data_IF_716368217260
#
_entry.id   IF_716368217260
#
_cell.length_a   1.000
_cell.length_b   1.000
_cell.length_c   1.000
_cell.angle_alpha   90.00
_cell.angle_beta   90.00
_cell.angle_gamma   90.00
#
_symmetry.space_group_name_H-M   'P 1'
#
loop_
_entity.id
_entity.type
_entity.pdbx_description
1 polymer ?
#
# COMPACT_ATOMS: atom_id res chain seq x y z
N UNK A 1 60.55 -2.84 7.22
CA UNK A 1 59.41 -3.85 5.49
C UNK A 1 58.61 -3.35 6.59
N UNK A 2 57.52 -2.45 5.89
CA UNK A 2 56.73 -2.21 4.88
C UNK A 2 55.87 -3.05 4.31
N UNK A 3 54.35 -3.04 4.55
CA UNK A 3 53.15 -2.49 4.16
C UNK A 3 52.10 -2.73 4.53
N UNK A 4 51.30 -1.42 5.16
CA UNK A 4 50.46 -1.06 4.09
C UNK A 4 49.38 -1.60 3.71
N UNK A 5 47.89 -1.42 3.59
CA UNK A 5 46.51 -1.68 2.93
C UNK A 5 45.59 -3.05 4.06
N UNK A 6 44.61 -2.67 4.08
CA UNK A 6 43.59 -1.93 3.54
C UNK A 6 42.37 -1.87 4.49
N UNK A 7 41.99 -0.50 4.79
CA UNK A 7 41.04 0.32 4.32
C UNK A 7 39.50 -0.21 3.48
N UNK A 8 39.26 -1.51 4.40
CA UNK A 8 37.75 -1.94 3.17
C UNK A 8 37.06 -2.46 4.21
N UNK A 9 35.79 -1.61 4.82
CA UNK A 9 34.49 -1.78 5.30
C UNK A 9 33.44 -0.51 5.67
N UNK A 10 33.79 0.87 4.88
CA UNK A 10 33.01 1.79 5.38
C UNK A 10 32.17 1.33 3.72
N UNK A 11 31.00 0.29 4.01
CA UNK A 11 29.83 0.59 3.53
C UNK A 11 29.08 0.39 4.69
N UNK A 12 29.23 1.80 5.25
CA UNK A 12 27.80 1.99 5.42
C UNK A 12 26.47 2.33 4.59
N UNK A 13 26.16 1.48 4.09
CA UNK A 13 24.71 1.48 2.96
C UNK A 13 24.30 2.93 3.49
N UNK A 14 24.44 4.00 3.57
CA UNK A 14 23.91 5.30 3.29
C UNK A 14 22.85 5.47 2.53
N UNK A 15 21.31 5.20 2.29
CA UNK A 15 20.59 6.03 1.50
C UNK A 15 21.50 6.86 0.73
N UNK A 16 21.30 6.64 -0.15
CA UNK A 16 21.73 7.84 -0.84
C UNK A 16 20.72 8.95 -1.39
N UNK A 17 20.99 10.47 -1.63
CA UNK A 17 20.47 11.31 -1.44
C UNK A 17 19.28 10.98 -2.53
N UNK A 18 19.36 10.25 -3.78
CA UNK A 18 18.96 10.07 -4.98
C UNK A 18 17.67 9.27 -4.66
N UNK A 19 18.21 7.94 -4.07
CA UNK A 19 17.57 6.89 -3.34
C UNK A 19 16.16 7.09 -2.24
N UNK A 20 16.69 8.06 -1.05
CA UNK A 20 15.87 8.76 -0.80
C UNK A 20 14.50 9.25 -1.12
N UNK A 21 15.04 10.50 -2.04
CA UNK A 21 13.94 10.83 -2.68
C UNK A 21 13.01 10.06 -3.83
N UNK A 22 13.88 9.16 -4.08
CA UNK A 22 12.90 7.97 -4.84
C UNK A 22 11.49 7.57 -3.73
N UNK A 23 12.29 7.18 -3.27
CA UNK A 23 11.57 6.37 -1.92
C UNK A 23 10.27 6.70 -1.51
N UNK A 24 10.46 8.24 -1.08
CA UNK A 24 9.49 9.30 -0.82
C UNK A 24 8.24 9.23 -1.79
N UNK A 25 8.52 9.83 -3.16
CA UNK A 25 7.95 9.92 -3.93
C UNK A 25 7.28 8.38 -4.64
N UNK A 26 8.18 7.63 -4.68
CA UNK A 26 7.40 6.16 -4.47
C UNK A 26 6.08 5.90 -3.67
N UNK A 27 6.35 6.19 -2.47
CA UNK A 27 5.39 6.31 -1.35
C UNK A 27 4.10 6.81 -1.40
N UNK A 28 4.49 8.18 -1.93
CA UNK A 28 3.65 9.05 -1.76
C UNK A 28 2.35 8.61 -3.33
N UNK A 29 3.16 7.99 -4.21
CA UNK A 29 2.29 7.65 -5.21
C UNK A 29 1.52 6.53 -5.26
N UNK A 30 2.19 5.84 -4.24
CA UNK A 30 1.57 4.13 -3.95
C UNK A 30 0.39 4.74 -2.97
N UNK A 31 0.55 5.67 -2.14
CA UNK A 31 -0.39 5.69 -0.75
C UNK A 31 -1.79 6.02 -1.70
N UNK A 32 -1.27 7.23 -3.00
CA UNK A 32 -2.61 7.48 -3.91
C UNK A 32 -2.80 6.39 -4.08
N UNK A 33 -2.02 5.70 -4.88
CA UNK A 33 -2.68 4.36 -6.11
C UNK A 33 -3.44 3.55 -5.24
N UNK A 34 -2.99 3.30 -3.76
CA UNK A 34 -4.20 2.31 -2.75
C UNK A 34 -5.15 2.99 -2.70
N UNK A 35 -5.41 4.05 -2.06
CA UNK A 35 -6.39 5.26 -1.62
C UNK A 35 -7.75 5.03 -2.91
N UNK A 36 -7.06 5.13 -4.25
CA UNK A 36 -7.60 5.12 -5.08
C UNK A 36 -8.24 3.49 -5.72
N UNK A 37 -7.68 2.60 -5.55
CA UNK A 37 -7.91 1.15 -5.55
C UNK A 37 -9.28 0.72 -4.39
N UNK A 38 -9.06 1.15 -3.19
CA UNK A 38 -9.98 1.22 -2.27
C UNK A 38 -11.19 1.84 -2.17
N UNK A 39 -10.96 2.94 -2.79
CA UNK A 39 -12.43 4.08 -3.00
C UNK A 39 -12.84 2.96 -4.39
N UNK A 40 -12.55 2.65 -5.32
CA UNK A 40 -13.49 2.18 -6.57
C UNK A 40 -13.70 0.61 -5.84
N UNK A 41 -13.19 -0.20 -4.93
CA UNK A 41 -14.12 -1.61 -4.36
C UNK A 41 -14.95 -1.26 -3.43
N UNK A 42 -15.13 -0.22 -2.94
CA UNK A 42 -16.09 0.61 -2.50
C UNK A 42 -17.07 0.93 -3.47
N UNK A 43 -16.87 1.56 -4.44
CA UNK A 43 -17.99 2.45 -5.20
C UNK A 43 -18.47 1.34 -6.23
N UNK A 44 -18.05 -0.25 -6.31
CA UNK A 44 -18.27 -0.96 -6.97
C UNK A 44 -19.09 -1.82 -5.99
N UNK A 45 -18.97 -1.97 -5.20
CA UNK A 45 -19.63 -2.82 -4.00
C UNK A 45 -21.11 -1.84 -2.88
N UNK A 46 -20.85 -0.87 -2.57
CA UNK A 46 -21.61 -0.22 -1.58
C UNK A 46 -22.69 0.70 -1.97
N UNK A 47 -23.20 0.75 -3.88
CA UNK A 47 -24.09 1.48 -3.81
C UNK A 47 -24.03 3.18 -3.66
N UNK A 48 -24.93 3.96 -3.27
CA UNK A 48 -24.94 5.24 -3.30
C UNK A 48 -24.66 5.44 -1.68
N UNK A 49 -24.27 4.50 -0.96
CA UNK A 49 -24.27 4.91 0.79
C UNK A 49 -22.99 5.69 1.00
N UNK A 50 -22.73 7.34 1.29
CA UNK A 50 -21.45 7.57 1.51
C UNK A 50 -21.06 7.11 2.54
N UNK A 51 -21.55 6.73 3.92
CA UNK A 51 -21.57 6.45 4.70
C UNK A 51 -20.36 5.29 5.35
N UNK A 52 -21.05 4.25 4.38
CA UNK A 52 -20.11 2.58 4.38
C UNK A 52 -18.72 2.95 3.35
N UNK A 53 -19.33 3.73 2.08
CA UNK A 53 -17.90 3.90 1.49
C UNK A 53 -16.76 4.39 2.52
N UNK A 54 -17.25 5.99 3.55
CA UNK A 54 -16.47 6.24 4.52
C UNK A 54 -15.60 5.00 5.37
N UNK A 55 -16.79 4.64 5.85
CA UNK A 55 -16.08 3.60 6.57
C UNK A 55 -15.12 2.38 6.46
N UNK A 56 -15.83 2.21 5.17
CA UNK A 56 -15.10 0.72 4.70
C UNK A 56 -13.55 1.61 4.38
N UNK A 57 -13.49 2.42 3.50
CA UNK A 57 -12.02 3.18 3.17
C UNK A 57 -11.20 3.66 4.25
N UNK A 58 -11.53 3.89 5.57
CA UNK A 58 -11.11 4.46 6.57
C UNK A 58 -10.65 3.12 7.15
N UNK A 59 -11.61 1.36 7.40
CA UNK A 59 -11.40 0.65 8.05
C UNK A 59 -10.12 -0.46 7.15
N UNK A 60 -9.87 -0.34 6.09
CA UNK A 60 -9.05 -0.82 5.03
C UNK A 60 -7.53 0.03 5.45
N UNK A 61 -7.81 1.26 5.65
CA UNK A 61 -6.46 2.45 5.09
C UNK A 61 -6.21 2.24 6.94
N UNK A 62 -6.86 1.87 7.93
CA UNK A 62 -6.27 1.96 9.39
C UNK A 62 -5.45 0.20 9.58
N UNK A 63 -5.63 -0.96 8.77
CA UNK A 63 -5.37 -1.77 8.98
C UNK A 63 -4.04 -1.76 7.50
N UNK A 64 -3.87 -1.14 6.78
CA UNK A 64 -2.66 -1.43 5.86
C UNK A 64 -1.60 0.13 6.24
N UNK A 65 -0.12 -0.76 5.56
CA UNK A 65 0.76 -0.02 5.77
C UNK A 65 1.40 -0.26 3.82
N UNK A 66 1.81 0.80 3.67
CA UNK A 66 2.64 0.82 2.48
C UNK A 66 3.99 1.35 2.42
N UNK A 67 5.13 0.32 1.66
CA UNK A 67 6.25 0.26 2.20
C UNK A 67 6.98 0.11 0.12
N UNK A 68 8.37 0.83 0.42
CA UNK A 68 9.34 0.26 -0.73
C UNK A 68 10.11 -0.89 -0.01
N UNK A 69 9.19 -1.66 -1.40
CA UNK A 69 10.26 -3.37 -1.42
C UNK A 69 11.91 -2.62 -1.99
N UNK A 70 11.75 -2.26 -2.68
CA UNK A 70 13.52 -2.33 -3.70
C UNK A 70 13.03 -0.82 -4.41
N UNK A 71 14.37 -0.26 -4.56
CA UNK A 71 15.25 0.86 -5.33
C UNK A 71 15.86 0.16 -6.16
N UNK A 72 15.56 0.24 -7.26
CA UNK A 72 17.02 -0.44 -8.49
C UNK A 72 17.39 0.75 -9.31
N UNK A 73 18.23 1.38 -9.09
CA UNK A 73 19.07 2.47 -10.04
C UNK A 73 19.49 1.64 -11.08
N UNK A 74 19.45 2.16 -13.01
CA UNK A 74 19.37 1.65 -13.27
C UNK A 74 20.52 2.32 -14.34
N UNK A 75 20.72 3.51 -14.38
CA UNK A 75 21.37 4.37 -14.33
C UNK A 75 21.62 5.86 -13.72
N UNK A 76 22.22 6.87 -13.87
CA UNK A 76 22.16 7.87 -13.08
C UNK A 76 20.78 9.22 -13.65
N UNK A 77 20.13 8.57 -14.49
CA UNK A 77 19.22 8.74 -15.01
C UNK A 77 17.74 8.48 -14.97
N UNK A 78 18.14 6.59 -14.80
CA UNK A 78 17.36 6.08 -14.65
C UNK A 78 16.78 4.64 -13.37
N UNK A 79 15.29 4.96 -12.49
CA UNK A 79 15.26 4.05 -11.18
C UNK A 79 14.45 3.67 -11.86
N UNK A 80 13.96 2.35 -11.15
CA UNK A 80 12.77 1.93 -10.83
C UNK A 80 12.07 1.35 -9.47
N UNK A 81 11.51 1.69 -8.73
CA UNK A 81 11.43 1.33 -7.48
C UNK A 81 9.63 0.52 -7.02
N UNK A 82 10.20 -0.40 -6.32
CA UNK A 82 9.23 -1.49 -6.50
C UNK A 82 8.41 -1.27 -5.26
N UNK A 83 6.94 -1.55 -4.87
CA UNK A 83 6.22 -0.56 -3.96
C UNK A 83 5.19 -2.24 -3.44
N UNK A 84 5.03 -2.19 -2.13
CA UNK A 84 3.93 -3.23 -1.67
C UNK A 84 3.09 -2.64 -0.69
N UNK A 85 2.29 -3.29 -0.18
CA UNK A 85 0.94 -2.86 0.84
C UNK A 85 0.81 -4.48 1.36
N UNK A 86 0.72 -3.68 3.18
CA UNK A 86 0.28 -4.72 3.26
C UNK A 86 -0.71 -4.18 4.21
N UNK A 87 -1.84 -5.62 3.91
CA UNK A 87 -3.08 -5.22 3.74
C UNK A 87 -4.42 -6.78 3.83
N UNK A 88 -5.41 -6.70 4.50
CA UNK A 88 -6.55 -7.94 4.34
C UNK A 88 -5.96 -8.01 2.69
N UNK A 89 -6.15 -9.50 2.59
CA UNK A 89 -6.55 -10.00 1.19
C UNK A 89 -7.76 -9.71 0.53
N UNK A 90 -7.36 -9.57 -0.79
CA UNK A 90 -8.51 -9.13 -2.05
C UNK A 90 -10.05 -9.92 -1.46
N UNK A 91 -9.86 -11.50 -1.68
CA UNK A 91 -10.75 -12.23 -0.93
C UNK A 91 -11.68 -12.06 0.07
N UNK A 92 -10.73 -11.01 1.43
CA UNK A 92 -11.10 -10.94 2.54
C UNK A 92 -12.06 -9.64 2.35
N UNK A 93 -11.13 -8.85 1.43
CA UNK A 93 -12.18 -7.34 1.59
C UNK A 93 -13.49 -7.79 0.31
N UNK A 94 -13.66 -8.13 -0.10
CA UNK A 94 -14.46 -8.61 -0.91
C UNK A 94 -15.58 -9.66 -0.44
N UNK A 95 -15.72 -10.35 0.64
CA UNK A 95 -16.22 -10.97 1.68
C UNK A 95 -16.90 -9.70 2.70
N UNK A 96 -16.08 -8.94 2.75
CA UNK A 96 -16.27 -7.97 4.22
C UNK A 96 -17.07 -6.69 3.24
N UNK A 97 -16.63 -6.25 1.98
CA UNK A 97 -18.11 -5.40 1.24
C UNK A 97 -19.51 -6.24 1.07
N UNK A 98 -19.43 -7.31 0.43
CA UNK A 98 -20.52 -8.36 0.14
C UNK A 98 -21.59 -8.42 1.25
N UNK A 99 -20.94 -8.41 2.61
CA UNK A 99 -21.57 -8.45 3.84
C UNK A 99 -22.57 -6.63 3.92
N UNK A 100 -21.46 -5.95 3.69
CA UNK A 100 -21.68 -4.00 4.23
C UNK A 100 -22.55 -4.34 2.96
N UNK A 101 -22.85 -4.31 1.93
CA UNK A 101 -23.52 -4.29 0.34
C UNK A 101 -24.65 -4.70 0.72
N UNK A 102 -25.22 -5.69 1.40
CA UNK A 102 -26.24 -6.52 1.86
C UNK A 102 -27.38 -5.62 3.14
N UNK A 103 -26.55 -4.44 4.18
CA UNK A 103 -27.42 -4.05 4.85
C UNK A 103 -28.54 -2.96 4.52
N UNK A 104 -29.50 -3.09 5.16
CA UNK A 104 -30.51 -2.24 4.61
C UNK A 104 -29.71 -0.63 5.02
N UNK A 105 -30.27 0.35 3.79
CA UNK A 105 -30.19 1.33 3.76
C UNK A 105 -30.41 2.12 5.41
N UNK A 106 -31.60 2.05 5.71
CA UNK A 106 -31.51 2.32 7.61
C UNK A 106 -31.10 1.65 8.11
N UNK A 107 -30.23 0.90 8.40
CA UNK A 107 -28.77 0.68 9.43
C UNK A 107 -27.27 0.52 8.64
N UNK A 108 -27.03 1.42 7.33
CA UNK A 108 -25.87 1.52 6.81
C UNK A 108 -25.17 2.59 7.82
N UNK A 109 -25.70 3.34 8.60
CA UNK A 109 -24.45 4.03 9.87
C UNK A 109 -24.34 3.39 10.86
N UNK A 110 -24.99 1.71 11.43
CA UNK A 110 -24.58 1.38 12.19
C UNK A 110 -23.36 0.08 12.11
N UNK A 111 -23.56 0.01 10.82
CA UNK A 111 -22.62 -1.09 10.12
C UNK A 111 -21.05 -0.68 10.74
N UNK A 112 -20.40 -1.53 10.83
CA UNK A 112 -18.78 -1.57 11.76
C UNK A 112 -18.00 -2.78 10.90
N UNK A 113 -17.34 -2.34 10.31
CA UNK A 113 -16.39 -3.21 9.42
C UNK A 113 -15.35 -3.88 10.62
N UNK A 114 -15.39 -3.48 11.66
CA UNK A 114 -14.49 -4.17 12.64
C UNK A 114 -14.85 -5.53 13.45
N UNK A 115 -16.51 -5.23 13.75
CA UNK A 115 -17.42 -5.97 14.41
C UNK A 115 -17.45 -7.11 13.14
N UNK A 116 -17.75 -6.86 11.78
CA UNK A 116 -18.10 -7.45 10.55
C UNK A 116 -16.89 -8.49 10.62
N UNK A 117 -15.46 -8.11 10.47
CA UNK A 117 -14.39 -8.80 10.51
C UNK A 117 -14.13 -10.13 11.67
N UNK A 118 -14.56 -9.66 12.57
CA UNK A 118 -14.62 -10.88 13.99
C UNK A 118 -15.65 -11.70 13.45
N UNK A 119 -16.58 -11.70 13.24
CA UNK A 119 -17.33 -12.13 12.97
C UNK A 119 -16.95 -13.18 11.81
N UNK A 120 -16.24 -12.95 10.76
CA UNK A 120 -15.99 -13.82 9.56
C UNK A 120 -15.24 -14.06 10.04
N UNK A 121 -13.68 -13.69 10.92
CA UNK A 121 -13.03 -14.71 11.43
C UNK A 121 -13.48 -16.07 12.49
N UNK A 122 -14.44 -15.62 13.47
CA UNK A 122 -15.33 -16.99 14.34
C UNK A 122 -16.27 -17.64 13.00
N UNK A 123 -16.39 -17.32 12.47
CA UNK A 123 -17.24 -17.97 11.65
C UNK A 123 -16.30 -18.96 10.47
N UNK A 124 -14.70 -18.95 10.50
CA UNK A 124 -13.89 -19.79 10.04
C UNK A 124 -13.95 -19.64 8.77
N UNK A 125 -14.80 -18.54 7.99
CA UNK A 125 -14.97 -18.02 6.65
C UNK A 125 -13.43 -17.32 6.09
N UNK A 126 -12.80 -16.96 7.07
CA UNK A 126 -11.49 -16.16 6.39
C UNK A 126 -10.43 -15.82 8.19
N UNK A 127 -8.89 -16.01 7.18
CA UNK A 127 -8.31 -15.81 8.46
C UNK A 127 -8.22 -14.30 9.32
N UNK A 128 -8.55 -13.30 8.38
CA UNK A 128 -8.40 -11.99 8.48
C UNK A 128 -7.45 -11.29 9.13
N UNK A 129 -6.35 -11.95 8.30
CA UNK A 129 -4.77 -11.86 8.77
C UNK A 129 -4.18 -11.00 7.49
N UNK A 130 -3.21 -9.84 7.73
CA UNK A 130 -3.30 -9.34 6.54
C UNK A 130 -1.78 -9.72 5.56
N UNK A 131 -1.48 -9.07 4.87
CA UNK A 131 -0.72 -9.71 3.84
C UNK A 131 0.22 -8.86 2.95
N UNK A 132 1.22 -8.78 2.59
CA UNK A 132 2.26 -7.89 1.36
C UNK A 132 1.45 -8.28 0.27
N UNK A 133 1.26 -7.44 -0.45
CA UNK A 133 0.43 -7.91 -1.96
C UNK A 133 1.80 -6.76 -3.21
N UNK A 134 1.85 -6.95 -4.07
CA UNK A 134 2.64 -5.92 -4.96
C UNK A 134 1.57 -4.52 -5.56
N UNK A 135 1.87 -3.51 -5.02
CA UNK A 135 1.07 -2.57 -5.57
C UNK A 135 1.56 -2.15 -6.99
N UNK A 136 2.77 -2.15 -7.24
CA UNK A 136 3.16 -1.63 -8.67
C UNK A 136 4.97 -1.62 -8.24
N UNK A 137 5.30 -0.90 -9.74
CA UNK A 137 6.59 -0.45 -10.01
C UNK A 137 6.72 0.38 -10.68
N UNK A 138 6.80 2.03 -9.72
CA UNK A 138 7.10 3.12 -10.54
C UNK A 138 8.19 3.26 -11.64
N UNK A 139 8.54 3.74 -12.18
CA UNK A 139 9.75 3.99 -13.27
C UNK A 139 9.96 5.54 -13.10
N UNK A 140 11.61 5.75 -12.73
CA UNK A 140 11.70 7.44 -12.96
C UNK A 140 12.72 8.30 -13.66
N UNK A 141 13.00 8.43 -14.40
CA UNK A 141 13.80 9.77 -15.27
C UNK A 141 14.27 11.09 -14.53
N UNK A 142 15.20 10.67 -14.22
CA UNK A 142 16.03 12.51 -13.84
C UNK A 142 16.31 13.06 -14.87
N UNK A 143 15.00 14.28 -14.66
CA UNK A 143 15.27 16.00 -15.63
C UNK A 143 15.21 17.06 -14.75
N UNK A 144 16.69 17.38 -15.12
CA UNK A 144 17.22 18.85 -14.76
C UNK A 144 17.10 18.60 -13.14
N UNK A 145 17.92 17.56 -12.70
CA UNK A 145 18.52 17.23 -11.19
C UNK A 145 16.80 16.56 -10.23
N UNK A 146 15.73 16.59 -11.15
CA UNK A 146 14.48 16.40 -10.54
C UNK A 146 14.16 14.81 -11.19
N UNK A 147 13.57 14.19 -10.11
CA UNK A 147 13.11 12.79 -10.65
C UNK A 147 12.08 12.94 -10.82
N UNK A 148 11.17 12.53 -11.94
CA UNK A 148 9.85 12.53 -12.05
C UNK A 148 9.97 11.11 -12.81
N UNK A 149 8.55 10.65 -12.31
CA UNK A 149 7.33 9.68 -13.03
C UNK A 149 7.53 9.78 -14.46
N UNK A 150 8.16 8.26 -15.26
CA UNK A 150 7.94 8.27 -16.37
C UNK A 150 6.58 8.08 -16.67
#
# INVERSE_FOLDING_TARGET
>A
MVFLALFSSLLVGGCTSDEKVLKNKALALAEKKFTEQIKQEADDSLGQSPWLHQAYTEFIHNNSEVSVEEVKMQSDTLATVAVVVETYPTRFRRTILGIAARVDASKSRRFNFSEARGLIIQQGMEKGEVETQPLGIFKFHKSDKNWILD
#
